data_IF_503779139965
#
_entry.id   IF_503779139965
#
_cell.length_a   1.000
_cell.length_b   1.000
_cell.length_c   1.000
_cell.angle_alpha   90.00
_cell.angle_beta   90.00
_cell.angle_gamma   90.00
#
_symmetry.space_group_name_H-M   'P 1'
#
loop_
_entity.id
_entity.type
_entity.pdbx_description
1 polymer ?
#
# COMPACT_ATOMS: atom_id res chain seq x y z
N UNK A 1 -26.30 55.79 7.86
CA UNK A 1 -24.99 56.54 6.85
C UNK A 1 -24.19 57.03 7.26
N UNK A 2 -23.21 56.82 7.44
CA UNK A 2 -22.05 57.31 8.58
C UNK A 2 -21.11 58.47 7.00
N UNK A 3 -20.52 59.00 8.11
CA UNK A 3 -20.16 60.70 7.41
C UNK A 3 -18.85 60.15 6.79
N UNK A 4 -18.38 59.06 7.04
CA UNK A 4 -17.08 58.24 6.38
C UNK A 4 -16.80 58.27 5.11
N UNK A 5 -18.06 58.07 4.47
CA UNK A 5 -18.23 57.66 3.01
C UNK A 5 -18.32 59.10 1.65
N UNK A 6 -17.66 59.91 2.24
CA UNK A 6 -17.96 61.30 2.02
C UNK A 6 -15.99 61.79 1.58
N UNK A 7 -15.20 60.90 2.13
CA UNK A 7 -13.62 61.50 1.98
C UNK A 7 -12.82 60.22 1.29
N UNK A 8 -13.56 59.95 0.52
CA UNK A 8 -12.68 58.94 -0.81
C UNK A 8 -12.85 59.48 -1.95
N UNK A 9 -11.32 60.08 -2.69
CA UNK A 9 -11.13 60.50 -3.68
C UNK A 9 -11.52 59.75 -4.79
N UNK A 10 -12.76 59.85 -5.98
CA UNK A 10 -12.70 58.41 -6.97
C UNK A 10 -11.99 58.43 -7.56
N UNK A 11 -10.90 57.74 -7.69
CA UNK A 11 -10.05 57.40 -8.74
C UNK A 11 -9.03 56.30 -8.48
N UNK A 12 -9.10 55.60 -7.66
CA UNK A 12 -8.42 54.16 -7.90
C UNK A 12 -9.05 53.29 -8.43
N UNK A 13 -8.44 53.04 -9.92
CA UNK A 13 -8.65 51.77 -11.02
C UNK A 13 -8.10 50.43 -10.10
N UNK A 14 -8.63 50.06 -9.68
CA UNK A 14 -8.54 48.34 -8.86
C UNK A 14 -7.44 47.81 -10.57
N UNK A 15 -6.16 47.86 -10.79
CA UNK A 15 -5.71 46.79 -11.66
C UNK A 15 -6.19 45.24 -11.11
N UNK A 16 -7.07 44.65 -12.40
CA UNK A 16 -7.59 43.47 -12.41
C UNK A 16 -6.16 42.56 -11.81
N UNK A 17 -5.73 42.65 -10.59
CA UNK A 17 -4.97 41.07 -10.31
C UNK A 17 -4.69 40.28 -11.35
N UNK A 18 -3.75 40.01 -11.89
CA UNK A 18 -2.82 39.23 -12.43
C UNK A 18 -3.78 37.75 -12.19
N UNK A 19 -4.28 36.85 -13.07
CA UNK A 19 -4.65 35.62 -12.78
C UNK A 19 -4.07 35.01 -11.88
N UNK A 20 -3.96 34.51 -10.52
CA UNK A 20 -3.22 33.16 -9.78
C UNK A 20 -3.59 32.09 -10.37
N UNK A 21 -2.70 32.03 -11.15
CA UNK A 21 -3.04 30.47 -11.69
C UNK A 21 -3.59 29.32 -10.48
N UNK A 22 -4.70 29.17 -10.17
CA UNK A 22 -4.51 27.97 -9.63
C UNK A 22 -3.96 26.85 -9.90
N UNK A 23 -3.14 26.90 -8.36
CA UNK A 23 -2.34 25.04 -8.66
C UNK A 23 -3.33 24.42 -8.76
N UNK A 24 -3.75 23.70 -9.36
CA UNK A 24 -4.96 22.24 -9.23
C UNK A 24 -4.59 21.95 -8.23
N UNK A 25 -6.09 21.89 -7.42
CA UNK A 25 -6.00 20.72 -6.19
C UNK A 25 -5.32 19.79 -6.50
N UNK A 26 -4.76 18.68 -5.69
CA UNK A 26 -4.18 17.65 -5.79
C UNK A 26 -2.76 17.47 -6.27
N UNK A 27 -1.85 18.23 -6.85
CA UNK A 27 -0.72 18.31 -7.17
C UNK A 27 0.24 18.08 -6.51
N UNK A 28 0.13 18.51 -4.66
CA UNK A 28 0.99 18.91 -3.92
C UNK A 28 0.46 17.74 -2.89
N UNK A 29 1.72 16.90 -2.49
CA UNK A 29 1.40 15.94 -0.96
C UNK A 29 2.36 16.63 -0.11
N UNK A 30 1.95 16.65 1.43
CA UNK A 30 2.70 16.93 2.76
C UNK A 30 3.17 15.47 2.82
N UNK A 31 4.48 15.37 3.12
CA UNK A 31 5.22 14.09 4.13
C UNK A 31 4.97 14.46 5.37
N UNK A 32 4.14 13.18 5.60
CA UNK A 32 3.38 13.57 7.36
C UNK A 32 4.96 13.28 8.54
N UNK A 33 5.96 12.88 7.99
CA UNK A 33 7.13 12.58 8.90
C UNK A 33 8.14 13.81 8.75
N UNK A 34 8.36 14.59 7.56
CA UNK A 34 9.61 15.29 7.85
C UNK A 34 8.76 16.45 7.40
N UNK A 35 7.23 16.99 6.77
CA UNK A 35 6.57 18.37 6.75
C UNK A 35 6.71 18.97 5.52
N UNK A 36 7.82 18.46 4.69
CA UNK A 36 7.65 18.83 2.99
C UNK A 36 6.82 18.51 2.41
N UNK A 37 6.74 19.71 1.24
CA UNK A 37 5.77 19.42 0.57
C UNK A 37 6.46 18.90 -1.12
N UNK A 38 5.44 18.51 -1.39
CA UNK A 38 6.34 17.39 -2.25
C UNK A 38 5.30 17.78 -3.82
N UNK A 39 6.02 17.40 -4.77
CA UNK A 39 4.60 17.39 -6.14
C UNK A 39 4.40 15.58 -6.15
N UNK A 40 3.40 15.56 -6.26
CA UNK A 40 3.21 14.14 -6.68
C UNK A 40 3.24 13.60 -7.45
N UNK A 41 4.03 13.79 -8.97
CA UNK A 41 4.09 12.89 -9.62
C UNK A 41 5.66 12.58 -9.61
N UNK A 42 6.62 12.93 -8.62
CA UNK A 42 8.47 12.74 -8.21
C UNK A 42 7.59 11.33 -6.87
N UNK A 43 6.64 11.81 -6.65
CA UNK A 43 6.66 10.65 -5.06
C UNK A 43 5.98 10.22 -5.69
N UNK A 44 5.13 9.48 -6.82
CA UNK A 44 4.79 8.54 -7.27
C UNK A 44 5.68 8.04 -8.16
N UNK A 45 6.79 8.14 -9.06
CA UNK A 45 7.84 7.58 -9.72
C UNK A 45 8.51 7.29 -8.67
N UNK A 46 9.02 7.89 -7.21
CA UNK A 46 9.56 6.99 -6.22
C UNK A 46 8.60 6.53 -5.28
N UNK A 47 8.03 5.52 -5.92
CA UNK A 47 7.33 4.54 -5.01
C UNK A 47 6.74 5.07 -4.16
N UNK A 48 5.52 6.36 -3.44
CA UNK A 48 5.36 6.29 -3.01
C UNK A 48 6.22 6.90 -1.69
N UNK A 49 7.54 6.61 -1.93
CA UNK A 49 9.11 7.11 -0.74
C UNK A 49 8.67 8.47 -0.99
N UNK A 50 9.10 8.88 0.29
CA UNK A 50 9.43 10.42 0.49
C UNK A 50 10.97 10.79 0.11
N UNK A 51 11.29 11.43 -1.19
CA UNK A 51 12.31 11.93 -1.11
C UNK A 51 13.13 12.99 -0.37
N UNK A 52 12.69 13.31 0.44
CA UNK A 52 13.68 13.94 1.41
C UNK A 52 13.85 13.66 2.33
N UNK A 53 12.91 12.34 3.14
CA UNK A 53 13.64 11.69 4.43
C UNK A 53 12.95 10.35 4.47
N UNK A 54 13.10 9.47 3.31
CA UNK A 54 12.96 8.09 2.60
C UNK A 54 11.39 7.69 3.20
N UNK A 55 10.64 8.79 3.74
CA UNK A 55 9.62 7.98 4.99
C UNK A 55 8.35 7.55 3.57
N UNK A 56 8.53 6.01 3.78
CA UNK A 56 7.77 5.12 2.80
C UNK A 56 5.57 5.50 3.47
N UNK A 57 5.48 6.45 2.43
CA UNK A 57 3.93 6.97 2.75
C UNK A 57 2.73 5.25 2.66
N UNK A 58 1.86 5.66 3.17
CA UNK A 58 0.55 4.64 3.13
C UNK A 58 0.51 4.78 1.64
N UNK A 59 -0.20 3.55 0.86
CA UNK A 59 -0.58 3.46 -0.67
C UNK A 59 -1.70 2.28 -0.58
N UNK A 60 -2.26 2.20 -1.42
CA UNK A 60 -3.46 1.29 -1.51
C UNK A 60 -3.27 0.15 -2.12
N UNK A 61 -3.61 -0.65 -1.95
CA UNK A 61 -3.62 -2.83 -2.07
C UNK A 61 -3.26 -2.51 -3.36
N UNK A 62 -3.98 -1.30 -4.83
CA UNK A 62 -4.26 -2.00 -6.03
C UNK A 62 -2.77 -0.78 -6.56
N UNK A 63 -2.24 0.01 -5.50
CA UNK A 63 -0.97 0.61 -6.36
C UNK A 63 0.07 -0.31 -5.60
N UNK A 64 -0.39 -0.52 -4.26
CA UNK A 64 0.77 -1.75 -4.05
C UNK A 64 1.03 -3.13 -5.37
N UNK A 65 0.53 -3.54 -5.72
CA UNK A 65 0.23 -4.59 -6.82
C UNK A 65 0.52 -4.39 -7.95
N UNK A 66 0.41 -2.97 -7.96
CA UNK A 66 0.88 -2.25 -9.48
C UNK A 66 2.38 -1.61 -9.95
N UNK A 67 3.27 -1.24 -8.66
CA UNK A 67 4.53 -1.40 -8.77
C UNK A 67 4.96 -2.82 -8.21
N UNK A 68 4.37 -3.77 -7.99
CA UNK A 68 4.96 -5.07 -7.69
C UNK A 68 5.19 -6.19 -8.77
N UNK A 69 4.00 -6.71 -9.11
CA UNK A 69 3.81 -7.48 -10.41
C UNK A 69 4.28 -6.56 -11.81
N UNK A 70 4.68 -7.54 -12.50
CA UNK A 70 4.96 -7.29 -14.04
C UNK A 70 3.12 -6.88 -14.83
N UNK A 71 3.50 -5.92 -15.35
CA UNK A 71 2.63 -4.89 -15.96
C UNK A 71 1.66 -6.07 -16.72
N UNK A 72 2.09 -6.78 -17.59
CA UNK A 72 1.51 -8.32 -18.31
C UNK A 72 1.00 -9.16 -18.07
N UNK A 73 -0.31 -9.55 -18.21
CA UNK A 73 -0.62 -11.46 -17.91
C UNK A 73 -1.44 -11.60 -16.24
N UNK A 74 -0.95 -9.94 -15.43
CA UNK A 74 -1.49 -10.20 -14.54
C UNK A 74 -3.23 -10.17 -14.32
N UNK A 75 -3.86 -11.00 -13.63
CA UNK A 75 -5.01 -10.88 -13.40
C UNK A 75 -5.61 -10.77 -11.49
N UNK A 76 -6.91 -9.95 -11.74
CA UNK A 76 -7.49 -9.96 -10.60
C UNK A 76 -8.60 -11.49 -9.83
N UNK A 77 -8.44 -11.88 -9.36
CA UNK A 77 -8.91 -13.02 -8.33
C UNK A 77 -9.74 -12.79 -7.54
N UNK A 78 -10.93 -13.85 -7.79
CA UNK A 78 -11.63 -13.83 -5.73
C UNK A 78 -12.40 -12.72 -5.90
N UNK A 79 -13.02 -12.05 -7.45
CA UNK A 79 -13.70 -10.37 -6.83
C UNK A 79 -14.88 -11.34 -6.71
N UNK A 80 -15.64 -12.12 -6.90
CA UNK A 80 -16.46 -12.54 -6.53
C UNK A 80 -17.07 -12.39 -4.66
N UNK A 81 -15.71 -12.83 -4.21
CA UNK A 81 -15.92 -12.58 -2.43
C UNK A 81 -16.33 -11.79 -2.23
N UNK A 82 -17.38 -11.19 -1.43
CA UNK A 82 -18.02 -9.78 -0.50
C UNK A 82 -18.25 -10.30 1.07
N UNK A 83 -17.58 -8.95 1.52
CA UNK A 83 -18.61 -9.36 2.54
C UNK A 83 -19.99 -9.49 3.02
N UNK A 84 -20.13 -9.89 4.27
CA UNK A 84 -21.99 -10.09 4.46
C UNK A 84 -22.01 -10.23 5.85
N UNK A 85 -22.86 -9.22 6.24
CA UNK A 85 -23.38 -8.53 7.44
C UNK A 85 -24.86 -9.93 8.38
N UNK A 86 -23.94 -10.63 7.91
CA UNK A 86 -24.87 -11.90 8.70
C UNK A 86 -25.41 -11.69 10.50
N UNK A 87 -24.54 -11.26 10.88
CA UNK A 87 -25.24 -10.61 12.40
C UNK A 87 -25.78 -9.68 12.91
N UNK A 88 -25.87 -8.79 11.93
CA UNK A 88 -26.72 -7.44 11.44
C UNK A 88 -26.20 -6.55 12.80
N UNK A 89 -25.00 -6.47 12.83
CA UNK A 89 -24.11 -5.78 13.60
C UNK A 89 -24.41 -4.33 13.83
N UNK A 90 -24.43 -4.08 14.90
CA UNK A 90 -24.82 -2.16 15.06
C UNK A 90 -24.52 -2.04 16.74
N UNK A 91 -23.12 -0.92 16.44
CA UNK A 91 -23.13 -0.25 18.02
C UNK A 91 -23.28 1.70 17.48
N UNK A 92 -22.65 2.02 17.25
CA UNK A 92 -23.47 3.70 17.25
C UNK A 92 -24.01 3.74 15.46
N UNK A 93 -23.42 2.93 14.86
CA UNK A 93 -23.85 2.65 13.17
C UNK A 93 -23.64 1.33 12.88
N UNK A 94 -24.87 1.02 11.83
CA UNK A 94 -24.94 -0.34 11.49
C UNK A 94 -24.24 -0.78 10.66
N UNK A 95 -23.15 -2.31 10.63
CA UNK A 95 -22.26 -2.53 10.15
C UNK A 95 -22.14 -2.19 8.50
N UNK A 96 -23.54 -2.62 8.07
CA UNK A 96 -23.74 -2.50 6.56
C UNK A 96 -23.76 -0.92 5.98
N UNK A 97 -24.08 -0.46 7.24
CA UNK A 97 -23.87 1.16 6.34
C UNK A 97 -22.48 1.47 6.25
N UNK A 98 -21.89 1.33 7.25
CA UNK A 98 -20.20 0.90 7.18
C UNK A 98 -19.21 0.65 6.23
N UNK A 99 -19.68 -0.57 5.54
CA UNK A 99 -19.38 -1.44 4.56
C UNK A 99 -19.40 -0.57 3.11
N UNK A 100 -20.76 -0.15 3.16
CA UNK A 100 -21.46 0.37 1.97
C UNK A 100 -20.10 2.37 1.54
N UNK A 101 -19.94 2.57 3.09
CA UNK A 101 -19.30 3.98 3.18
C UNK A 101 -17.71 3.63 2.43
N UNK A 102 -17.34 2.09 2.67
CA UNK A 102 -15.92 1.71 3.05
C UNK A 102 -15.57 1.26 1.57
N UNK A 103 -16.74 0.86 0.83
CA UNK A 103 -16.87 0.86 -0.68
C UNK A 103 -16.71 1.81 -1.24
N UNK A 104 -17.96 2.78 -0.93
CA UNK A 104 -17.76 3.97 -1.87
C UNK A 104 -16.23 4.95 -1.61
N UNK A 105 -15.81 4.78 -0.37
CA UNK A 105 -14.33 5.57 -0.30
C UNK A 105 -13.32 4.90 -0.50
N UNK A 106 -13.47 3.74 -1.28
CA UNK A 106 -12.05 3.05 -1.63
C UNK A 106 -11.73 2.29 -3.26
N UNK A 107 -13.03 2.74 -3.47
CA UNK A 107 -13.99 1.60 -4.70
C UNK A 107 -13.68 0.14 -4.15
N UNK A 108 -12.93 -0.70 -3.66
CA UNK A 108 -12.76 -1.90 -3.38
C UNK A 108 -14.06 -2.51 -2.24
N UNK A 109 -14.21 -4.40 -2.81
CA UNK A 109 -15.28 -4.73 -2.27
C UNK A 109 -14.91 -5.12 -0.79
N UNK A 110 -13.57 -5.29 -0.51
CA UNK A 110 -13.20 -5.54 1.01
C UNK A 110 -12.06 -5.32 0.98
N UNK A 111 -11.29 -5.34 1.97
CA UNK A 111 -9.67 -4.93 2.24
C UNK A 111 -8.92 -6.34 2.29
N UNK A 112 -8.97 -7.06 1.02
CA UNK A 112 -8.15 -7.48 0.74
C UNK A 112 -8.29 -7.62 -0.64
N UNK A 113 -7.53 -7.43 -1.70
CA UNK A 113 -7.41 -7.82 -3.04
C UNK A 113 -6.44 -8.97 -3.79
N UNK A 114 -6.74 -9.67 -4.38
CA UNK A 114 -5.76 -11.16 -4.94
C UNK A 114 -5.59 -11.08 -6.16
N UNK A 115 -4.22 -10.81 -7.00
CA UNK A 115 -3.73 -11.12 -8.01
C UNK A 115 -3.10 -12.38 -8.27
N UNK A 116 -3.36 -13.11 -8.95
CA UNK A 116 -2.05 -13.77 -10.32
C UNK A 116 -1.35 -13.47 -11.39
N UNK A 117 -0.16 -13.45 -11.19
CA UNK A 117 0.68 -12.49 -12.29
C UNK A 117 2.19 -13.18 -12.29
N UNK A 118 3.23 -12.10 -12.85
CA UNK A 118 4.44 -13.01 -12.31
C UNK A 118 5.19 -11.62 -12.19
N UNK A 119 6.42 -12.06 -11.64
CA UNK A 119 7.55 -10.84 -11.26
C UNK A 119 8.68 -11.19 -11.69
N UNK A 120 9.20 -10.42 -12.47
CA UNK A 120 10.48 -10.45 -13.46
C UNK A 120 10.07 -12.37 -14.22
N UNK A 121 9.00 -12.61 -14.88
CA UNK A 121 8.84 -13.51 -15.54
C UNK A 121 8.27 -14.75 -14.77
N UNK A 122 8.13 -15.08 -13.06
CA UNK A 122 8.21 -15.76 -12.26
C UNK A 122 7.03 -15.75 -11.92
N UNK A 123 5.93 -16.94 -12.30
CA UNK A 123 4.63 -16.73 -11.56
C UNK A 123 4.35 -16.77 -10.26
N UNK A 124 3.24 -15.79 -9.90
CA UNK A 124 2.92 -16.18 -8.20
C UNK A 124 1.57 -15.92 -7.94
N UNK A 125 1.31 -16.12 -7.05
CA UNK A 125 0.27 -15.51 -6.81
C UNK A 125 0.14 -14.38 -5.35
N UNK A 126 -0.36 -13.09 -5.51
CA UNK A 126 -0.15 -12.22 -4.50
C UNK A 126 -1.09 -11.73 -4.16
N UNK A 127 -1.00 -11.24 -2.75
CA UNK A 127 -2.36 -10.76 -2.04
C UNK A 127 -1.82 -9.28 -1.35
N UNK A 128 -3.03 -8.19 -1.04
CA UNK A 128 -2.53 -7.10 -0.42
C UNK A 128 -3.58 -6.14 0.20
N UNK A 129 -3.39 -6.07 1.33
CA UNK A 129 -4.22 -5.40 2.45
C UNK A 129 -4.77 -4.04 1.99
N UNK A 130 -6.19 -3.54 1.86
CA UNK A 130 -6.39 -2.27 1.70
C UNK A 130 -6.85 -1.23 3.05
N UNK A 131 -5.77 -0.96 3.48
CA UNK A 131 -6.00 -0.37 4.65
C UNK A 131 -6.83 0.59 4.82
N UNK A 132 -7.60 1.32 3.95
CA UNK A 132 -8.18 2.83 4.17
C UNK A 132 -9.69 1.81 4.02
N UNK A 133 -9.76 0.35 3.67
CA UNK A 133 -11.13 -0.17 3.69
C UNK A 133 -11.07 -0.70 5.39
N UNK A 134 -11.76 -0.28 6.23
CA UNK A 134 -12.50 -0.46 8.00
C UNK A 134 -10.83 -0.92 8.50
N UNK A 135 -9.57 -0.05 8.61
CA UNK A 135 -8.67 -0.28 8.48
C UNK A 135 -7.49 -1.70 8.19
N UNK A 136 -7.87 -2.05 7.27
CA UNK A 136 -7.28 -3.13 6.92
C UNK A 136 -7.91 -4.41 7.33
N UNK A 137 -9.13 -4.78 8.26
CA UNK A 137 -9.54 -5.16 9.51
C UNK A 137 -9.86 -6.76 8.66
N UNK A 138 -9.80 -8.17 8.93
CA UNK A 138 -9.62 -9.42 8.40
C UNK A 138 -11.46 -9.80 9.03
N UNK A 139 -11.75 -9.92 8.05
CA UNK A 139 -13.57 -10.61 8.16
C UNK A 139 -13.34 -11.61 7.46
N UNK A 140 -15.09 -12.62 7.10
CA UNK A 140 -14.90 -12.98 6.18
C UNK A 140 -14.50 -13.12 4.91
N UNK A 141 -14.87 -12.13 3.96
CA UNK A 141 -14.77 -11.96 2.71
C UNK A 141 -13.24 -12.17 2.94
N UNK A 142 -11.84 -11.18 3.90
CA UNK A 142 -10.85 -10.64 3.83
C UNK A 142 -9.86 -12.48 3.68
N UNK A 143 -10.66 -13.67 4.89
CA UNK A 143 -10.13 -14.66 5.37
C UNK A 143 -10.15 -15.84 3.96
N UNK A 144 -11.33 -15.60 3.46
CA UNK A 144 -11.73 -16.36 2.64
C UNK A 144 -10.98 -16.27 0.81
N UNK A 145 -10.68 -14.51 0.75
CA UNK A 145 -9.62 -14.17 -0.75
C UNK A 145 -8.64 -15.09 0.07
N UNK A 146 -7.59 -14.73 1.34
CA UNK A 146 -6.58 -15.00 1.35
C UNK A 146 -6.26 -16.62 1.58
N UNK A 147 -7.37 -17.34 1.88
CA UNK A 147 -7.16 -18.50 1.97
C UNK A 147 -7.53 -19.39 0.30
N UNK A 148 -8.51 -18.83 -0.36
CA UNK A 148 -8.64 -19.65 -1.62
C UNK A 148 -6.98 -18.72 -2.38
N UNK A 149 -6.46 -18.25 -2.60
CA UNK A 149 -5.64 -17.35 -2.98
C UNK A 149 -3.97 -18.10 -2.61
N UNK A 150 -3.90 -19.25 -0.99
CA UNK A 150 -3.25 -19.91 -0.92
C UNK A 150 -3.07 -20.90 -1.58
N UNK A 151 -4.57 -21.71 -1.63
CA UNK A 151 -5.23 -22.83 -2.13
C UNK A 151 -4.91 -22.41 -3.81
N UNK A 152 -4.89 -21.44 -4.55
CA UNK A 152 -4.61 -21.77 -5.80
C UNK A 152 -3.07 -21.87 -5.84
N UNK A 153 -2.46 -21.20 -5.13
CA UNK A 153 -0.77 -21.07 -5.27
C UNK A 153 -0.14 -22.39 -4.61
N UNK A 154 -0.86 -23.03 -4.00
CA UNK A 154 -0.43 -24.97 -3.94
C UNK A 154 -1.05 -25.44 -4.61
N UNK A 155 -2.27 -25.45 -5.86
CA UNK A 155 -2.31 -26.28 -6.83
C UNK A 155 -1.90 -26.38 -7.59
N UNK A 156 -1.47 -24.54 -8.12
CA UNK A 156 -0.25 -24.37 -9.47
C UNK A 156 1.24 -24.42 -8.96
N UNK A 157 1.46 -24.92 -7.63
CA UNK A 157 3.10 -24.69 -7.22
C UNK A 157 3.56 -23.52 -7.43
N UNK A 158 2.94 -22.47 -7.36
CA UNK A 158 3.30 -20.87 -7.23
C UNK A 158 3.70 -20.79 -6.01
N UNK A 159 4.38 -20.00 -5.71
CA UNK A 159 4.68 -19.10 -4.43
C UNK A 159 3.61 -18.09 -4.12
N UNK A 160 3.75 -18.01 -2.74
CA UNK A 160 2.40 -16.33 -2.51
C UNK A 160 3.24 -15.28 -1.79
N UNK A 161 2.96 -14.21 -2.27
CA UNK A 161 3.29 -13.00 -1.39
C UNK A 161 2.19 -12.05 -1.34
N UNK A 162 2.19 -12.09 0.62
CA UNK A 162 1.09 -11.34 0.78
C UNK A 162 1.94 -10.10 1.65
N UNK A 163 2.00 -8.93 1.07
CA UNK A 163 1.47 -7.09 2.00
C UNK A 163 0.21 -7.17 2.59
N UNK A 164 0.59 -7.39 3.68
CA UNK A 164 -0.19 -7.04 4.94
C UNK A 164 0.15 -5.78 5.52
N UNK A 165 -1.78 -5.05 5.94
CA UNK A 165 -1.73 -4.25 6.30
C UNK A 165 -3.03 -3.89 7.18
N UNK A 166 -3.02 -4.07 8.20
CA UNK A 166 -4.44 -4.72 8.75
C UNK A 166 -4.00 -3.61 10.53
N UNK A 167 -5.76 -3.28 11.07
CA UNK A 167 -5.72 -3.65 12.60
C UNK A 167 -5.67 -4.81 13.67
N UNK A 168 -5.83 -5.62 12.35
CA UNK A 168 -6.60 -7.11 13.11
C UNK A 168 -8.12 -7.69 12.68
N UNK A 169 -8.33 -8.39 13.46
CA UNK A 169 -9.39 -9.12 13.60
C UNK A 169 -11.25 -8.13 13.25
N UNK A 170 -11.54 -7.81 12.34
CA UNK A 170 -12.82 -6.82 12.56
C UNK A 170 -14.12 -7.71 13.37
N UNK A 171 -14.21 -6.82 14.03
CA UNK A 171 -14.89 -6.70 15.59
C UNK A 171 -16.51 -6.91 15.01
N UNK A 172 -16.86 -6.05 13.91
CA UNK A 172 -18.48 -6.52 13.45
C UNK A 172 -18.74 -7.86 12.87
N UNK A 173 -17.93 -8.75 12.96
CA UNK A 173 -18.03 -10.36 12.36
C UNK A 173 -18.19 -11.10 13.63
N UNK A 174 -17.39 -10.36 14.81
CA UNK A 174 -17.52 -11.06 16.12
C UNK A 174 -16.46 -12.42 15.76
N UNK A 175 -17.09 -14.13 16.24
CA UNK A 175 -16.47 -15.16 16.23
C UNK A 175 -16.05 -15.22 14.67
N UNK A 176 -16.86 -15.20 13.80
CA UNK A 176 -16.48 -15.38 12.48
C UNK A 176 -15.60 -14.72 12.23
N UNK A 177 -14.55 -13.44 12.27
CA UNK A 177 -13.45 -12.89 12.31
C UNK A 177 -12.65 -13.84 12.56
N UNK A 178 -12.68 -14.28 14.20
CA UNK A 178 -11.72 -14.96 14.97
C UNK A 178 -11.61 -16.48 13.98
N UNK A 179 -12.58 -16.82 13.64
CA UNK A 179 -11.96 -18.39 12.93
C UNK A 179 -11.91 -18.30 11.48
N UNK A 180 -11.27 -17.10 11.36
CA UNK A 180 -10.58 -16.85 9.67
C UNK A 180 -9.09 -16.93 10.22
N UNK A 181 -9.21 -16.96 11.82
CA UNK A 181 -7.46 -16.85 11.47
C UNK A 181 -6.92 -18.27 11.78
N UNK A 182 -7.59 -19.51 12.13
CA UNK A 182 -7.60 -20.65 12.11
C UNK A 182 -7.57 -20.99 10.88
N UNK A 183 -8.19 -20.65 9.83
CA UNK A 183 -8.53 -20.71 8.40
C UNK A 183 -6.89 -20.17 7.38
N UNK A 184 -6.40 -19.33 7.65
CA UNK A 184 -5.58 -18.94 7.40
C UNK A 184 -4.15 -19.49 7.73
N UNK A 185 -4.53 -19.88 9.16
CA UNK A 185 -3.13 -20.61 9.76
C UNK A 185 -3.02 -21.89 9.11
N UNK A 186 -3.99 -22.25 9.06
CA UNK A 186 -4.13 -23.96 8.47
C UNK A 186 -3.78 -23.82 6.66
N UNK A 187 -3.73 -23.01 5.80
CA UNK A 187 -3.60 -23.27 4.73
C UNK A 187 -2.29 -22.75 3.94
N UNK A 188 -1.50 -22.10 5.17
CA UNK A 188 -0.22 -21.51 5.05
C UNK A 188 0.52 -22.80 5.51
N UNK A 189 0.34 -23.84 6.96
CA UNK A 189 0.93 -25.00 7.11
C UNK A 189 0.91 -25.76 5.80
N UNK A 190 -0.34 -26.20 5.15
CA UNK A 190 -0.11 -26.83 4.30
C UNK A 190 0.30 -26.78 2.80
N UNK A 191 1.08 -25.37 2.62
CA UNK A 191 1.91 -24.68 1.80
C UNK A 191 3.41 -25.15 2.17
N UNK A 192 3.39 -24.78 3.33
CA UNK A 192 4.45 -25.50 3.99
C UNK A 192 4.89 -26.64 3.93
N UNK A 193 4.14 -27.78 4.07
CA UNK A 193 4.65 -29.18 4.35
C UNK A 193 4.44 -29.64 2.48
N UNK A 194 3.57 -28.73 1.54
CA UNK A 194 3.89 -29.11 0.41
C UNK A 194 4.97 -28.39 -0.31
N UNK A 195 5.84 -27.71 0.57
CA UNK A 195 7.33 -26.80 0.23
C UNK A 195 6.81 -25.75 -0.72
N UNK A 196 6.13 -25.13 -0.79
CA UNK A 196 5.07 -23.49 -1.69
C UNK A 196 5.91 -22.89 -0.72
N UNK A 197 6.39 -21.73 -1.43
CA UNK A 197 7.05 -20.40 -0.67
C UNK A 197 5.48 -19.39 -0.11
N UNK A 198 5.49 -18.94 0.66
CA UNK A 198 5.33 -17.85 1.89
C UNK A 198 5.86 -17.07 2.17
N UNK A 199 5.92 -15.78 1.02
CA UNK A 199 6.46 -14.70 1.83
C UNK A 199 5.32 -13.70 2.28
N UNK A 200 5.30 -13.24 3.83
CA UNK A 200 4.87 -12.34 4.22
C UNK A 200 5.88 -10.75 4.20
N UNK A 201 4.56 -9.66 3.65
CA UNK A 201 5.80 -9.05 3.72
C UNK A 201 4.84 -7.66 4.28
N UNK A 202 5.82 -6.99 5.23
CA UNK A 202 4.65 -6.28 6.90
C UNK A 202 4.72 -5.02 6.05
N UNK A 203 3.70 -4.46 6.37
CA UNK A 203 3.52 -2.41 5.98
C UNK A 203 3.00 -2.13 7.30
N UNK A 204 2.89 -0.32 6.95
CA UNK A 204 2.37 0.21 8.23
C UNK A 204 0.74 0.49 8.41
N UNK A 205 0.57 0.16 9.37
CA UNK A 205 0.98 -1.26 10.52
C UNK A 205 0.21 -2.16 10.25
N UNK A 206 0.77 -3.29 10.85
CA UNK A 206 -0.37 -4.79 11.13
C UNK A 206 -0.80 -5.13 12.74
N UNK A 207 -1.51 -5.71 13.15
CA UNK A 207 -1.63 -5.91 15.02
C UNK A 207 -2.56 -6.76 14.35
N UNK A 208 -3.04 -7.31 16.14
CA UNK A 208 -3.93 -8.47 15.96
C UNK A 208 -3.36 -9.53 15.67
N UNK A 209 -4.90 -9.99 15.26
CA UNK A 209 -5.28 -11.30 14.61
C UNK A 209 -4.58 -11.86 13.64
N UNK A 210 -4.38 -10.40 12.46
CA UNK A 210 -3.67 -10.78 11.38
C UNK A 210 -2.33 -10.89 11.69
N UNK A 211 -1.62 -10.25 12.21
CA UNK A 211 -0.06 -10.56 12.53
C UNK A 211 -0.07 -12.21 13.43
N UNK A 212 -1.18 -12.43 14.33
CA UNK A 212 -0.95 -13.85 14.99
C UNK A 212 -1.14 -14.81 13.70
N UNK A 213 -1.88 -14.63 12.90
CA UNK A 213 -2.64 -15.84 11.79
C UNK A 213 -1.99 -15.97 10.10
N UNK A 214 -1.23 -14.03 9.77
CA UNK A 214 -0.74 -14.68 8.69
C UNK A 214 0.42 -13.69 8.47
N UNK A 215 0.70 -12.81 8.83
CA UNK A 215 1.38 -11.76 8.92
C UNK A 215 2.94 -12.33 9.64
N UNK A 216 2.98 -13.03 10.25
CA UNK A 216 4.48 -13.12 11.42
C UNK A 216 4.01 -15.03 10.51
N UNK A 217 3.82 -15.37 10.20
CA UNK A 217 3.87 -16.85 9.81
C UNK A 217 4.65 -16.71 8.10
N UNK A 218 5.09 -16.43 7.92
CA UNK A 218 6.01 -16.49 6.50
C UNK A 218 6.74 -17.03 6.71
N UNK A 219 7.24 -17.84 5.52
CA UNK A 219 8.72 -18.65 5.57
C UNK A 219 9.67 -17.89 5.45
N UNK A 220 9.78 -16.50 5.24
CA UNK A 220 10.26 -15.09 5.23
C UNK A 220 9.16 -14.14 5.72
N UNK A 221 9.72 -13.33 6.37
CA UNK A 221 9.08 -12.51 7.13
C UNK A 221 9.62 -11.03 6.60
N UNK A 222 9.11 -10.57 6.04
CA UNK A 222 9.91 -9.55 5.49
C UNK A 222 9.34 -7.87 6.13
N UNK A 223 9.64 -6.34 6.32
CA UNK A 223 9.01 -5.36 6.85
C UNK A 223 9.52 -4.41 5.82
N UNK A 224 8.99 -3.39 6.08
CA UNK A 224 9.03 -1.88 5.29
C UNK A 224 9.84 -1.24 6.45
N UNK A 225 10.71 -0.50 6.26
CA UNK A 225 11.35 0.56 7.14
C UNK A 225 10.16 1.28 7.67
N UNK A 226 10.73 1.10 9.29
CA UNK A 226 9.67 2.09 10.27
C UNK A 226 7.95 1.81 10.17
N UNK A 227 7.94 0.33 9.30
CA UNK A 227 7.20 -0.33 9.70
C UNK A 227 6.63 -0.72 11.05
N UNK A 228 5.11 -0.38 11.55
CA UNK A 228 4.48 -1.24 12.84
C UNK A 228 3.65 -2.31 12.60
N UNK A 229 4.63 -3.24 13.27
CA UNK A 229 4.20 -4.46 13.66
C UNK A 229 3.70 -5.07 15.15
N UNK A 230 2.58 -5.58 15.40
CA UNK A 230 2.63 -6.03 17.14
C UNK A 230 1.13 -6.85 17.03
N UNK A 231 0.79 -7.67 18.45
CA UNK A 231 -0.01 -8.04 18.96
C UNK A 231 -1.20 -6.84 19.02
N UNK A 232 -1.05 -6.36 20.49
CA UNK A 232 -1.62 -5.48 20.60
C UNK A 232 -0.63 -3.68 20.61
N UNK A 233 -1.64 -2.52 19.92
CA UNK A 233 -1.09 -1.52 19.73
C UNK A 233 -0.52 -1.01 20.96
N UNK A 234 0.53 -0.33 20.72
CA UNK A 234 1.82 0.29 21.86
C UNK A 234 0.77 1.01 23.21
N UNK A 235 -0.51 2.24 22.63
CA UNK A 235 -1.07 2.64 23.77
C UNK A 235 -1.97 1.55 24.57
N UNK A 236 -1.97 0.03 23.80
CA UNK A 236 -2.98 -0.49 24.87
C UNK A 236 -2.21 -0.95 25.57
N UNK A 237 -1.20 -1.35 25.21
CA UNK A 237 0.29 -2.08 26.21
C UNK A 237 0.36 -0.89 26.90
N UNK A 238 0.35 0.08 26.99
CA UNK A 238 1.36 1.31 27.93
C UNK A 238 -0.07 1.55 28.84
N UNK A 239 -0.90 1.90 28.24
CA UNK A 239 -2.41 1.89 29.36
C UNK A 239 -2.34 0.43 30.17
N UNK A 240 -2.38 -0.55 29.61
CA UNK A 240 -2.40 -1.73 30.63
C UNK A 240 -1.36 -2.07 31.87
N UNK A 241 -0.03 -2.00 31.14
CA UNK A 241 0.75 -1.95 32.19
C UNK A 241 1.51 -0.45 32.82
N UNK A 242 1.12 0.35 32.45
CA UNK A 242 1.08 1.79 33.08
C UNK A 242 2.46 2.37 33.04
N UNK A 243 3.34 1.95 32.16
CA UNK A 243 4.48 2.31 31.99
C UNK A 243 4.75 2.38 30.11
N UNK A 244 5.68 3.31 30.10
CA UNK A 244 6.07 4.08 28.87
C UNK A 244 6.56 3.11 28.08
N UNK A 245 6.67 2.65 26.94
CA UNK A 245 7.28 1.84 26.16
C UNK A 245 8.84 2.24 25.54
N UNK A 246 9.79 1.75 25.22
CA UNK A 246 11.01 1.83 24.81
C UNK A 246 10.96 2.71 23.27
N UNK A 247 11.83 3.41 23.10
CA UNK A 247 11.63 4.32 21.70
C UNK A 247 12.07 3.53 20.69
N UNK A 248 11.09 2.98 19.32
CA UNK A 248 11.02 2.24 18.61
C UNK A 248 10.18 1.37 18.81
N UNK A 249 9.71 0.87 19.82
CA UNK A 249 9.10 -0.46 20.04
C UNK A 249 8.31 -0.67 18.85
N UNK A 250 7.86 -2.09 18.75
CA UNK A 250 7.05 -2.68 17.70
C UNK A 250 7.50 -2.16 16.58
N UNK A 251 8.67 -1.20 16.12
CA UNK A 251 8.98 -0.84 14.93
C UNK A 251 9.71 -2.11 13.48
N UNK A 252 9.77 -2.16 12.41
CA UNK A 252 10.30 -3.02 12.04
C UNK A 252 12.00 -3.21 12.76
N UNK A 253 12.69 -2.20 12.78
CA UNK A 253 13.98 -1.98 13.29
C UNK A 253 14.06 -2.85 14.70
N UNK A 254 13.37 -2.97 15.40
CA UNK A 254 13.51 -3.19 16.84
C UNK A 254 13.17 -4.46 16.68
N UNK A 255 11.66 -5.25 15.84
CA UNK A 255 11.64 -6.78 15.42
C UNK A 255 12.54 -7.12 14.96
N UNK A 256 13.59 -6.98 13.92
CA UNK A 256 14.60 -7.36 13.24
C UNK A 256 15.68 -7.55 14.38
N UNK A 257 15.67 -6.46 15.30
CA UNK A 257 16.81 -7.08 16.05
C UNK A 257 16.18 -7.57 17.38
N UNK A 258 15.07 -8.21 17.11
CA UNK A 258 14.90 -8.91 18.24
C UNK A 258 14.42 -10.68 17.31
N UNK A 259 15.06 -11.03 16.69
CA UNK A 259 14.63 -11.83 15.56
C UNK A 259 13.13 -12.25 15.59
N UNK A 260 12.45 -11.30 15.27
CA UNK A 260 10.50 -11.25 14.93
C UNK A 260 10.58 -11.65 13.60
N UNK A 261 11.02 -10.96 13.04
CA UNK A 261 11.18 -10.68 11.22
C UNK A 261 12.63 -10.92 10.44
N UNK A 262 12.83 -11.51 9.45
CA UNK A 262 14.10 -11.97 8.73
C UNK A 262 14.76 -10.76 8.13
N UNK A 263 14.27 -9.63 7.89
CA UNK A 263 14.86 -8.33 6.57
C UNK A 263 13.80 -7.16 6.97
N UNK A 264 14.35 -6.27 6.54
CA UNK A 264 13.84 -5.00 6.02
C UNK A 264 14.22 -4.68 4.50
N UNK A 265 13.21 -4.18 4.10
CA UNK A 265 13.15 -4.15 2.21
C UNK A 265 12.96 -2.77 1.99
N UNK A 266 13.81 -1.97 1.66
CA UNK A 266 12.96 -0.34 0.80
C UNK A 266 11.85 -0.86 -0.54
N UNK A 267 11.01 0.16 0.02
CA UNK A 267 10.02 -0.28 -1.52
C UNK A 267 10.44 -0.29 -3.06
N UNK A 268 11.47 0.40 -3.50
CA UNK A 268 12.08 0.66 -4.35
C UNK A 268 12.81 -0.68 -4.31
N UNK A 269 13.59 -1.32 -3.46
CA UNK A 269 14.01 -2.52 -3.74
C UNK A 269 13.43 -4.15 -3.52
N UNK A 270 11.91 -3.83 -2.96
CA UNK A 270 11.39 -5.03 -2.79
C UNK A 270 11.14 -5.66 -3.72
N UNK A 271 11.18 -5.15 -5.09
CA UNK A 271 10.55 -6.09 -6.51
C UNK A 271 12.44 -6.85 -6.50
N UNK A 272 13.29 -6.47 -6.62
CA UNK A 272 14.06 -7.04 -6.97
C UNK A 272 14.35 -8.09 -6.00
N UNK A 273 14.50 -7.54 -4.51
CA UNK A 273 15.13 -8.68 -3.49
C UNK A 273 13.89 -10.18 -3.40
N UNK A 274 12.67 -9.71 -3.67
CA UNK A 274 11.91 -11.15 -3.69
C UNK A 274 12.01 -12.02 -4.64
N UNK A 275 12.36 -10.97 -6.16
CA UNK A 275 12.53 -12.04 -7.25
C UNK A 275 13.41 -12.94 -6.88
N UNK A 276 14.93 -12.23 -6.74
CA UNK A 276 16.02 -12.96 -5.83
C UNK A 276 15.86 -14.32 -4.99
N UNK A 277 14.86 -14.02 -4.19
CA UNK A 277 14.45 -15.18 -3.08
C UNK A 277 13.31 -15.95 -3.72
N UNK A 278 12.77 -15.26 -4.27
CA UNK A 278 11.77 -16.93 -4.76
C UNK A 278 12.11 -17.45 -5.71
N UNK A 279 13.33 -16.67 -6.70
CA UNK A 279 14.00 -17.44 -7.50
C UNK A 279 14.97 -18.79 -6.97
N UNK A 280 15.63 -18.35 -5.91
CA UNK A 280 16.38 -19.58 -5.06
C UNK A 280 15.17 -20.66 -4.56
N UNK A 281 13.87 -19.78 -3.64
CA UNK A 281 13.08 -20.83 -3.44
C UNK A 281 12.70 -21.98 -4.44
N UNK A 282 12.24 -21.26 -5.85
CA UNK A 282 11.84 -21.98 -6.88
C UNK A 282 12.50 -22.77 -8.13
N UNK A 283 14.05 -22.54 -8.36
CA UNK A 283 14.83 -22.81 -8.55
C UNK A 283 14.47 -22.05 -10.24
N UNK A 284 13.90 -20.98 -10.00
CA UNK A 284 13.56 -19.72 -11.23
C UNK A 284 14.63 -19.41 -11.22
N UNK A 285 14.54 -18.46 -12.84
CA UNK A 285 15.45 -17.09 -12.75
C UNK A 285 14.65 -16.29 -13.01
N UNK A 286 14.95 -15.51 -12.45
CA UNK A 286 14.14 -13.56 -12.63
C UNK A 286 14.76 -12.98 -14.33
N UNK A 287 13.76 -13.11 -15.15
CA UNK A 287 14.03 -12.29 -16.21
C UNK A 287 14.07 -10.92 -15.85
N UNK A 288 14.96 -10.08 -15.78
CA UNK A 288 15.09 -8.36 -15.61
C UNK A 288 14.54 -7.89 -16.97
N UNK A 289 13.63 -7.26 -17.54
CA UNK A 289 13.36 -6.55 -18.55
C UNK A 289 15.05 -5.70 -18.69
N UNK A 290 15.43 -6.16 -20.56
CA UNK A 290 16.54 -5.14 -20.66
C UNK A 290 15.52 -4.01 -20.45
N UNK A 291 15.72 -2.87 -19.53
CA UNK A 291 15.59 -1.30 -19.87
C UNK A 291 15.44 -0.84 -21.46
N UNK A 292 14.84 -0.71 -22.21
CA UNK A 292 14.57 -0.43 -23.64
C UNK A 292 14.51 0.88 -23.29
N UNK A 293 15.97 1.66 -23.03
CA UNK A 293 16.45 3.17 -23.72
C UNK A 293 15.49 3.28 -25.12
N UNK A 294 14.39 4.04 -24.94
CA UNK A 294 14.36 4.01 -26.12
C UNK A 294 12.55 5.39 -25.91
N UNK A 295 13.19 6.56 -25.18
CA UNK A 295 11.93 7.66 -25.46
C UNK A 295 12.80 9.06 -24.73
N UNK A 296 13.83 9.11 -25.07
CA UNK A 296 14.65 10.64 -24.61
C UNK A 296 15.00 11.16 -26.10
N UNK A 297 14.98 10.18 -27.11
CA UNK A 297 15.59 11.31 -28.55
C UNK A 297 14.48 12.01 -29.61
N UNK A 298 13.46 12.37 -29.29
CA UNK A 298 12.63 13.38 -30.44
C UNK A 298 11.98 14.66 -29.60
N UNK A 299 12.90 14.92 -29.13
CA UNK A 299 12.32 16.64 -28.89
C UNK A 299 13.57 17.66 -29.43
N UNK A 300 14.65 17.69 -30.11
CA UNK A 300 15.52 18.33 -30.51
C UNK A 300 15.31 18.68 -31.83
N UNK A 301 14.44 19.28 -32.99
CA UNK A 301 15.03 19.55 -34.08
C UNK A 301 14.40 20.20 -35.08
N UNK A 302 13.50 21.52 -34.69
CA UNK A 302 13.13 22.29 -35.83
C UNK A 302 13.34 24.06 -34.75
N UNK A 303 14.03 24.62 -35.02
CA UNK A 303 14.26 25.92 -34.57
C UNK A 303 15.01 26.54 -36.13
N UNK A 304 14.42 26.71 -37.23
CA UNK A 304 15.25 27.07 -37.86
C UNK A 304 14.98 28.81 -37.90
N UNK A 305 16.18 29.11 -37.72
CA UNK A 305 16.52 30.70 -37.44
C UNK A 305 16.69 31.20 -39.07
N UNK A 306 15.47 32.05 -39.37
CA UNK A 306 15.58 32.82 -40.51
C UNK A 306 16.54 34.27 -40.12
N UNK A 307 17.48 34.33 -40.72
CA UNK A 307 18.39 35.40 -40.63
C UNK A 307 17.92 36.54 -41.28
N UNK A 308 17.60 38.08 -41.19
CA UNK A 308 17.11 38.81 -41.85
C UNK A 308 18.53 39.83 -41.85
N UNK A 309 18.58 39.84 -43.47
CA UNK A 309 19.81 40.72 -44.25
C UNK A 309 18.90 42.19 -44.07
N UNK A 310 19.75 43.04 -43.30
CA UNK A 310 19.86 44.49 -43.41
C UNK A 310 20.60 44.97 -44.46
N UNK A 311 20.60 45.49 -45.57
CA UNK A 311 21.04 46.16 -46.36
C UNK A 311 20.86 47.65 -46.30
N UNK A 312 21.74 48.66 -46.69
CA UNK A 312 21.56 49.69 -46.60
C UNK A 312 20.80 50.12 -48.15
N UNK A 313 19.58 51.70 -47.86
CA UNK A 313 20.21 52.86 -48.84
C UNK A 313 19.06 53.91 -47.87
#
# INVERSE_FOLDING_TARGET
MSWIDKILPSGVRKEEGARRSSVPEGLWKKCVKCDAVLYRPDVERNDDVCPKCDHHMRIGARRRLDIFLDRDGREEILTDIEPVDRLKFRDKKRYRDRLSAAQKATGEKDALIAMRGTLQGMPLVTVAFEFAFHGGSMGYAVGEKFTRAAQLALSEGMPLVCFSASGGARMQEALISLMQMAKTSAVIERMKVAGIPYVSVMTDPIYGGVSASLALLGDINVAEPDARAGFAGPNIIEQTIRQKLPKGFQRSEFLLAHGAIDMIVHRNDMRDTLARLLGKFTGQVPVVPEDTEDDASSADASGSVESIDHTDD
#
